data_IF_463055505986
#
_entry.id   IF_463055505986
#
_cell.length_a   1.000
_cell.length_b   1.000
_cell.length_c   1.000
_cell.angle_alpha   90.00
_cell.angle_beta   90.00
_cell.angle_gamma   90.00
#
_symmetry.space_group_name_H-M   'P 1'
#
loop_
_entity.id
_entity.type
_entity.pdbx_description
1 polymer ?
#
# COMPACT_ATOMS: atom_id res chain seq x y z
N UNK A 1 -23.86 25.60 0.74
CA UNK A 1 -22.88 25.02 1.80
C UNK A 1 -22.40 25.08 2.19
N UNK A 2 -22.83 24.94 3.87
CA UNK A 2 -21.61 25.72 5.36
C UNK A 2 -20.32 25.12 5.51
N UNK A 3 -19.03 26.00 5.72
CA UNK A 3 -18.46 25.99 5.54
C UNK A 3 -17.83 24.36 6.42
N UNK A 4 -18.67 24.38 7.22
CA UNK A 4 -18.07 23.46 8.23
C UNK A 4 -19.25 22.35 7.83
N UNK A 5 -19.12 21.67 6.67
CA UNK A 5 -19.46 20.54 6.07
C UNK A 5 -17.88 20.19 5.44
N UNK A 6 -16.71 20.90 4.98
CA UNK A 6 -15.12 20.69 4.26
C UNK A 6 -14.64 20.38 4.94
N UNK A 7 -13.91 18.95 4.97
CA UNK A 7 -12.87 18.57 6.03
C UNK A 7 -11.20 18.74 5.11
N UNK A 8 -10.39 19.67 5.78
CA UNK A 8 -9.07 19.54 5.20
C UNK A 8 -8.08 18.14 6.53
N UNK A 9 -9.17 17.78 7.33
CA UNK A 9 -8.53 17.11 8.69
C UNK A 9 -7.61 16.09 8.37
N UNK A 10 -8.46 15.39 7.33
CA UNK A 10 -7.83 13.97 6.86
C UNK A 10 -6.83 13.58 5.91
N UNK A 11 -6.40 14.86 4.94
CA UNK A 11 -5.94 14.83 3.57
C UNK A 11 -4.77 14.94 3.73
N UNK A 12 -4.11 15.45 5.10
CA UNK A 12 -2.72 15.86 5.14
C UNK A 12 -1.48 15.02 4.50
N UNK A 13 -1.54 13.37 5.02
CA UNK A 13 -0.69 12.71 4.47
C UNK A 13 -1.18 11.96 2.58
N UNK A 14 -2.24 12.29 2.41
CA UNK A 14 -2.85 11.96 1.15
C UNK A 14 -2.24 13.30 0.08
N UNK A 15 -2.34 14.21 0.47
CA UNK A 15 -1.63 15.36 -0.15
C UNK A 15 -0.31 14.94 -1.15
N UNK A 16 0.39 14.52 -0.79
CA UNK A 16 1.55 13.77 -1.13
C UNK A 16 0.95 12.74 -2.95
N UNK A 17 0.10 11.63 -2.43
CA UNK A 17 -0.19 11.39 -3.52
C UNK A 17 -1.23 12.03 -4.40
N UNK A 18 -2.07 13.44 -3.73
CA UNK A 18 -2.74 14.71 -4.81
C UNK A 18 -1.55 15.09 -5.54
N UNK A 19 -0.37 15.01 -4.94
CA UNK A 19 0.77 15.90 -5.65
C UNK A 19 1.61 15.55 -6.71
N UNK A 20 1.37 14.11 -6.59
CA UNK A 20 2.22 13.96 -7.57
C UNK A 20 1.79 13.83 -9.04
N UNK A 21 2.45 13.27 -10.28
CA UNK A 21 2.22 13.27 -11.61
C UNK A 21 1.28 12.39 -11.82
N UNK A 22 1.31 11.19 -11.35
CA UNK A 22 0.39 10.44 -12.03
C UNK A 22 -0.50 10.14 -10.64
N UNK A 23 -1.76 9.23 -10.92
CA UNK A 23 -2.82 9.32 -9.91
C UNK A 23 -2.51 7.71 -9.37
N UNK A 24 -1.93 7.30 -8.34
CA UNK A 24 -1.56 6.04 -7.82
C UNK A 24 -3.59 5.08 -7.23
N UNK A 25 -3.15 4.42 -8.52
CA UNK A 25 -4.85 3.56 -8.33
C UNK A 25 -4.45 2.09 -7.58
N UNK A 26 -4.84 2.01 -6.76
CA UNK A 26 -4.21 0.82 -5.85
C UNK A 26 -5.65 -0.76 -6.13
N UNK A 27 -5.27 -2.12 -6.16
CA UNK A 27 -6.88 -2.72 -6.32
C UNK A 27 -6.38 -3.79 -5.19
N UNK A 28 -7.23 -3.93 -4.37
CA UNK A 28 -7.34 -5.47 -4.02
C UNK A 28 -8.39 -6.48 -4.91
N UNK A 29 -8.07 -7.87 -5.09
CA UNK A 29 -8.72 -8.92 -5.65
C UNK A 29 -9.24 -9.95 -4.16
N UNK A 30 -10.22 -10.51 -3.97
CA UNK A 30 -11.27 -10.94 -3.42
C UNK A 30 -11.32 -11.89 -4.16
N UNK A 31 -10.43 -13.36 -4.20
CA UNK A 31 -11.82 -14.98 -5.02
C UNK A 31 -12.59 -15.05 -3.40
N UNK A 32 -13.99 -15.18 -3.78
CA UNK A 32 -14.50 -16.17 -3.22
C UNK A 32 -15.48 -17.20 -2.87
N UNK A 33 -15.62 -18.16 -2.44
CA UNK A 33 -15.55 -19.42 -2.89
C UNK A 33 -16.79 -19.54 -3.70
N UNK A 34 -17.70 -19.07 -4.18
CA UNK A 34 -19.00 -18.85 -5.02
C UNK A 34 -18.94 -18.00 -5.93
N UNK A 35 -19.40 -17.86 -6.78
CA UNK A 35 -19.76 -16.64 -7.71
C UNK A 35 -20.66 -15.82 -7.47
N UNK A 36 -20.26 -14.17 -7.58
CA UNK A 36 -20.62 -13.42 -6.75
C UNK A 36 -21.75 -12.40 -7.36
N UNK A 37 -22.95 -12.46 -6.56
CA UNK A 37 -24.55 -11.86 -7.25
C UNK A 37 -23.93 -10.32 -7.09
N UNK A 38 -24.37 -9.39 -8.31
CA UNK A 38 -23.88 -7.95 -8.29
C UNK A 38 -24.84 -7.26 -7.01
N UNK A 39 -26.18 -7.60 -7.26
CA UNK A 39 -26.94 -7.13 -6.83
C UNK A 39 -26.66 -7.52 -5.07
N UNK A 40 -26.56 -8.41 -4.72
CA UNK A 40 -26.29 -8.46 -3.13
C UNK A 40 -25.09 -7.55 -2.95
N UNK A 41 -24.03 -7.21 -3.62
CA UNK A 41 -23.12 -6.78 -3.33
C UNK A 41 -23.07 -5.42 -3.47
N UNK A 42 -24.27 -4.93 -4.38
CA UNK A 42 -24.24 -3.37 -4.08
C UNK A 42 -24.83 -3.27 -2.72
N UNK A 43 -26.09 -3.91 -2.45
CA UNK A 43 -27.06 -3.95 -1.02
C UNK A 43 -25.56 -4.07 -0.10
N UNK A 44 -24.46 -4.81 0.16
CA UNK A 44 -23.56 -4.66 0.91
C UNK A 44 -22.77 -3.68 1.21
N UNK A 45 -22.35 -3.05 0.00
CA UNK A 45 -22.03 -1.77 -0.55
C UNK A 45 -22.43 -0.82 0.53
N UNK A 46 -23.96 -0.62 0.03
CA UNK A 46 -24.85 0.24 0.79
C UNK A 46 -24.85 0.46 2.03
N UNK A 47 -25.23 -0.91 2.89
CA UNK A 47 -24.97 -1.09 4.06
C UNK A 47 -23.48 -0.91 5.03
N UNK A 48 -22.86 -0.62 4.32
CA UNK A 48 -21.71 -0.88 4.57
C UNK A 48 -20.95 0.65 5.12
N UNK A 49 -21.46 1.65 3.39
CA UNK A 49 -21.59 2.70 3.79
C UNK A 49 -22.01 3.29 4.64
N UNK A 50 -23.29 3.04 5.23
CA UNK A 50 -24.25 3.65 6.22
C UNK A 50 -23.15 4.21 7.78
N UNK A 51 -22.77 3.10 7.52
CA UNK A 51 -21.74 2.87 9.07
C UNK A 51 -20.21 3.69 9.04
N UNK A 52 -20.29 4.09 7.98
CA UNK A 52 -18.64 4.25 6.91
C UNK A 52 -18.43 5.84 6.53
N UNK A 53 -18.87 6.83 7.19
CA UNK A 53 -18.50 7.98 6.49
C UNK A 53 -17.60 8.89 6.41
N UNK A 54 -16.60 8.14 6.43
CA UNK A 54 -15.21 8.66 6.05
C UNK A 54 -15.29 8.44 4.50
N UNK A 55 -15.41 6.85 4.20
CA UNK A 55 -15.32 7.02 2.93
C UNK A 55 -16.69 7.65 1.69
N UNK A 56 -17.61 8.25 2.21
CA UNK A 56 -18.46 8.88 1.89
C UNK A 56 -18.39 10.02 1.24
N UNK A 57 -17.08 10.27 0.49
CA UNK A 57 -17.02 11.58 0.08
C UNK A 57 -16.43 11.60 -1.43
N UNK A 58 -15.86 13.14 -1.77
CA UNK A 58 -15.61 13.64 -2.91
C UNK A 58 -14.32 14.37 -2.76
N UNK A 59 -13.59 14.39 -3.70
CA UNK A 59 -12.13 15.35 -3.56
C UNK A 59 -12.68 16.40 -4.07
N UNK A 60 -12.91 17.83 -3.80
CA UNK A 60 -13.30 19.17 -4.56
C UNK A 60 -11.83 19.72 -4.48
N UNK A 61 -11.50 20.76 -6.04
CA UNK A 61 -10.49 21.55 -6.05
C UNK A 61 -10.82 23.06 -6.26
N UNK A 62 -10.04 24.08 -5.47
CA UNK A 62 -10.09 24.92 -6.03
C UNK A 62 -9.16 25.86 -6.77
N UNK A 63 -8.72 26.94 -7.32
CA UNK A 63 -7.18 27.46 -7.27
C UNK A 63 -6.06 27.35 -6.51
N UNK A 64 -6.31 27.03 -5.43
CA UNK A 64 -5.27 27.06 -4.77
C UNK A 64 -5.41 25.86 -3.16
N UNK A 65 -6.46 25.18 -3.16
CA UNK A 65 -6.83 24.60 -1.90
C UNK A 65 -7.33 23.47 -2.60
N UNK A 66 -7.70 22.40 -1.66
CA UNK A 66 -8.95 20.85 -2.08
C UNK A 66 -8.78 20.49 -0.87
N UNK A 67 -10.12 19.73 -0.52
CA UNK A 67 -10.46 19.65 0.34
C UNK A 67 -11.80 18.29 0.25
N UNK A 68 -12.39 17.54 0.84
CA UNK A 68 -12.94 16.25 1.24
C UNK A 68 -14.45 17.15 1.22
N UNK A 69 -15.55 16.56 0.75
CA UNK A 69 -17.19 17.08 1.20
C UNK A 69 -17.66 15.77 1.12
N UNK A 70 -18.79 15.61 1.69
CA UNK A 70 -19.62 14.33 1.84
C UNK A 70 -20.23 14.24 -0.05
N UNK A 71 -20.29 12.94 -0.54
CA UNK A 71 -20.43 12.92 -1.97
C UNK A 71 -22.27 12.38 -1.77
N UNK A 72 -22.90 12.83 -2.46
CA UNK A 72 -24.04 12.92 -2.02
C UNK A 72 -25.01 11.88 -3.31
N UNK A 73 -23.85 11.80 -4.58
CA UNK A 73 -23.88 10.36 -5.66
C UNK A 73 -24.41 9.01 -5.27
N UNK A 74 -24.83 8.32 -5.85
CA UNK A 74 -24.87 6.90 -5.37
C UNK A 74 -23.37 6.41 -5.79
N UNK A 75 -23.36 5.07 -4.71
CA UNK A 75 -22.05 4.60 -4.73
C UNK A 75 -22.20 3.41 -5.55
N UNK A 76 -22.18 3.07 -6.79
CA UNK A 76 -22.25 1.92 -7.63
C UNK A 76 -21.16 1.04 -7.72
N UNK A 77 -22.04 -0.64 -7.43
CA UNK A 77 -20.87 -1.50 -7.68
C UNK A 77 -21.20 -2.26 -9.62
N UNK A 78 -19.93 -2.14 -9.92
CA UNK A 78 -19.43 -2.23 -11.20
C UNK A 78 -19.64 -3.58 -11.97
N UNK A 79 -19.48 -4.10 -13.04
CA UNK A 79 -19.51 -5.66 -13.78
C UNK A 79 -18.21 -5.30 -14.22
N UNK A 80 -17.55 -6.57 -14.20
CA UNK A 80 -16.15 -6.71 -14.89
C UNK A 80 -15.01 -6.46 -14.00
N UNK A 81 -13.43 -7.03 -14.86
CA UNK A 81 -12.41 -6.77 -13.81
C UNK A 81 -11.09 -5.36 -13.86
N UNK A 82 -11.81 -4.60 -15.26
CA UNK A 82 -11.41 -3.49 -15.72
C UNK A 82 -11.19 -2.30 -14.41
N UNK A 83 -9.88 -1.94 -14.24
CA UNK A 83 -10.05 -0.72 -13.27
C UNK A 83 -10.75 0.83 -13.65
N UNK A 84 -11.05 1.26 -13.00
CA UNK A 84 -11.85 2.50 -13.41
C UNK A 84 -10.89 3.75 -12.94
N UNK A 85 -11.00 4.91 -14.58
CA UNK A 85 -10.43 5.88 -13.72
C UNK A 85 -11.69 6.38 -12.43
N UNK A 86 -10.87 6.92 -11.45
CA UNK A 86 -11.31 7.46 -9.93
C UNK A 86 -10.47 8.95 -10.07
N UNK A 87 -11.56 10.05 -9.87
CA UNK A 87 -13.35 9.19 -9.33
C UNK A 87 -13.99 9.73 -10.68
N UNK A 88 -13.23 9.89 -11.91
CA UNK A 88 -14.07 10.46 -12.92
C UNK A 88 -14.82 9.56 -13.64
N UNK A 89 -14.58 8.04 -13.15
CA UNK A 89 -15.55 6.86 -13.60
C UNK A 89 -16.36 6.40 -12.54
N UNK A 90 -16.48 7.05 -11.59
CA UNK A 90 -17.06 6.64 -10.23
C UNK A 90 -17.86 7.14 -9.44
N UNK A 91 -18.71 8.70 -10.23
CA UNK A 91 -19.73 9.36 -9.49
C UNK A 91 -19.32 10.11 -8.65
N UNK A 92 -18.10 10.32 -9.02
CA UNK A 92 -16.86 11.25 -7.56
C UNK A 92 -16.14 10.68 -6.66
N UNK A 93 -17.10 9.52 -6.13
CA UNK A 93 -16.17 8.48 -5.40
C UNK A 93 -14.76 8.18 -5.52
N UNK A 94 -13.64 8.31 -4.52
CA UNK A 94 -12.40 7.88 -4.31
C UNK A 94 -12.01 6.47 -4.38
N UNK A 95 -13.04 5.89 -4.44
CA UNK A 95 -12.62 4.02 -4.54
C UNK A 95 -14.21 3.71 -5.60
N UNK A 96 -13.68 2.53 -5.86
CA UNK A 96 -14.93 2.02 -6.82
C UNK A 96 -14.85 0.38 -6.26
N UNK A 97 -15.83 -0.63 -6.32
CA UNK A 97 -16.41 -1.76 -5.88
C UNK A 97 -16.51 -2.54 -7.50
N UNK A 98 -16.18 -3.78 -8.12
CA UNK A 98 -16.77 -4.27 -9.37
C UNK A 98 -16.90 -5.81 -8.93
N UNK A 99 -17.22 -6.44 -9.95
CA UNK A 99 -17.01 -8.31 -9.66
C UNK A 99 -16.94 -8.55 -10.79
N UNK A 100 -16.35 -9.78 -11.17
CA UNK A 100 -16.60 -10.64 -12.34
C UNK A 100 -16.17 -12.25 -11.75
N UNK A 101 -16.78 -13.24 -12.22
CA UNK A 101 -17.09 -14.03 -11.58
C UNK A 101 -17.39 -14.40 -10.22
N UNK A 102 -16.22 -14.86 -9.92
CA UNK A 102 -16.22 -15.32 -7.84
C UNK A 102 -15.37 -14.05 -7.30
N UNK A 103 -14.41 -13.24 -8.06
CA UNK A 103 -13.82 -12.39 -7.79
C UNK A 103 -14.61 -10.38 -7.54
N UNK A 104 -14.13 -10.27 -6.42
CA UNK A 104 -14.58 -9.07 -6.10
C UNK A 104 -13.29 -7.91 -6.12
N UNK A 105 -13.17 -6.86 -7.11
CA UNK A 105 -12.46 -5.91 -6.89
C UNK A 105 -12.28 -5.03 -5.84
N UNK A 106 -12.07 -4.08 -5.55
CA UNK A 106 -11.47 -2.78 -4.64
C UNK A 106 -10.81 -2.40 -5.30
N UNK A 107 -10.89 -1.28 -5.49
CA UNK A 107 -9.86 0.10 -6.40
C UNK A 107 -10.03 1.46 -5.81
N UNK A 108 -9.30 2.39 -5.10
CA UNK A 108 -9.14 3.06 -4.51
C UNK A 108 -7.91 4.09 -5.38
N UNK A 109 -8.17 5.31 -4.99
CA UNK A 109 -6.75 6.51 -5.14
C UNK A 109 -6.11 6.71 -3.90
N UNK A 110 -4.82 5.69 -4.17
CA UNK A 110 -4.39 6.04 -2.97
C UNK A 110 -4.35 7.49 -1.69
N UNK A 111 -4.60 8.80 -2.54
CA UNK A 111 -4.71 9.83 -1.64
C UNK A 111 -5.90 9.88 -0.31
N UNK A 112 -6.75 9.13 -0.75
CA UNK A 112 -8.05 8.96 -0.04
C UNK A 112 -7.43 7.82 1.62
N UNK A 113 -6.51 6.71 1.05
CA UNK A 113 -6.32 5.82 2.31
C UNK A 113 -5.05 4.79 2.00
N UNK A 114 -3.97 4.59 2.84
CA UNK A 114 -3.60 3.23 2.89
C UNK A 114 -4.12 1.94 2.73
N UNK A 115 -3.58 0.55 2.33
CA UNK A 115 -3.76 -0.63 3.01
C UNK A 115 -4.78 -0.94 4.22
N UNK A 116 -3.95 -0.46 5.41
CA UNK A 116 -4.59 -0.53 6.85
C UNK A 116 -5.93 0.21 6.88
N UNK A 117 -5.94 1.39 6.07
CA UNK A 117 -7.37 1.83 5.75
C UNK A 117 -8.58 1.79 5.25
N UNK A 118 -8.18 0.47 3.96
CA UNK A 118 -9.42 -0.15 3.15
C UNK A 118 -9.59 -1.06 3.90
N UNK A 119 -8.62 -1.97 5.19
CA UNK A 119 -9.15 -3.29 5.55
C UNK A 119 -10.34 -3.02 5.98
N UNK A 120 -11.18 -2.15 7.20
CA UNK A 120 -12.18 -2.07 7.58
C UNK A 120 -13.39 -2.28 6.72
N UNK A 121 -12.97 -1.06 5.97
CA UNK A 121 -14.35 -0.95 5.14
C UNK A 121 -14.75 -2.06 4.58
N UNK A 122 -13.55 -2.30 3.27
CA UNK A 122 -13.97 -3.59 2.58
C UNK A 122 -14.22 -4.84 3.54
N UNK A 123 -13.57 -5.22 4.20
CA UNK A 123 -14.20 -6.19 5.29
C UNK A 123 -15.53 -6.59 5.62
N UNK A 124 -16.14 -4.67 5.97
CA UNK A 124 -17.39 -4.67 6.34
C UNK A 124 -18.40 -4.91 5.08
N UNK A 125 -17.80 -4.65 3.74
CA UNK A 125 -18.92 -4.80 2.76
C UNK A 125 -19.11 -6.34 2.53
N UNK A 126 -17.73 -7.11 2.64
CA UNK A 126 -17.62 -8.52 2.31
C UNK A 126 -18.35 -9.27 3.78
N UNK A 127 -18.65 -8.40 4.68
CA UNK A 127 -19.16 -9.25 5.73
C UNK A 127 -20.97 -8.87 5.86
N UNK A 128 -20.92 -7.99 5.16
CA UNK A 128 -22.36 -7.86 4.72
C UNK A 128 -23.04 -8.70 3.63
N UNK A 129 -21.89 -9.04 2.47
CA UNK A 129 -22.39 -9.44 1.27
C UNK A 129 -22.27 -10.85 2.30
N UNK A 130 -21.86 -11.49 3.14
CA UNK A 130 -22.09 -12.75 3.15
C UNK A 130 -23.01 -13.01 4.37
N UNK A 131 -23.45 -11.61 4.73
CA UNK A 131 -24.79 -11.44 5.74
C UNK A 131 -26.31 -12.00 4.78
N UNK A 132 -26.26 -11.64 3.76
CA UNK A 132 -27.18 -11.31 2.89
C UNK A 132 -27.31 -12.82 1.52
N UNK A 133 -26.00 -13.79 1.43
CA UNK A 133 -25.79 -14.55 0.54
C UNK A 133 -26.20 -16.02 1.53
N UNK A 134 -25.27 -15.98 2.43
CA UNK A 134 -25.34 -17.13 3.18
C UNK A 134 -25.60 -17.33 4.67
N UNK A 135 -26.37 -16.03 5.13
CA UNK A 135 -27.16 -16.00 6.15
C UNK A 135 -26.43 -16.13 7.34
N UNK A 136 -25.19 -15.32 7.38
CA UNK A 136 -24.68 -15.15 8.45
C UNK A 136 -24.95 -13.87 9.36
N UNK A 137 -24.16 -13.75 10.82
CA UNK A 137 -24.80 -12.23 11.35
C UNK A 137 -23.62 -11.65 11.83
N UNK A 138 -23.22 -10.92 10.46
CA UNK A 138 -22.31 -9.90 10.90
C UNK A 138 -22.90 -8.70 11.88
N UNK A 139 -22.35 -7.96 12.25
CA UNK A 139 -22.59 -6.94 12.73
C UNK A 139 -22.13 -5.99 12.17
N UNK A 140 -23.24 -4.91 12.05
CA UNK A 140 -22.74 -3.34 10.73
C UNK A 140 -22.87 -2.54 12.09
N UNK A 141 -21.18 -2.68 12.76
CA UNK A 141 -21.07 -1.61 13.87
C UNK A 141 -20.52 -0.50 12.59
N UNK A 142 -20.58 0.69 13.44
CA UNK A 142 -19.67 1.80 12.98
C UNK A 142 -18.36 1.71 12.65
N UNK A 143 -18.03 2.45 11.38
CA UNK A 143 -16.84 2.06 11.45
C UNK A 143 -16.02 4.00 11.54
N UNK A 144 -15.07 4.04 12.62
CA UNK A 144 -14.75 5.41 13.36
C UNK A 144 -13.49 5.70 12.03
N UNK A 145 -13.11 6.88 12.35
CA UNK A 145 -11.70 7.23 12.14
C UNK A 145 -11.18 8.81 12.65
N UNK A 146 -10.30 8.15 13.43
CA UNK A 146 -9.51 9.08 14.46
C UNK A 146 -9.37 10.76 13.48
N UNK A 147 -9.59 11.52 14.51
CA UNK A 147 -8.91 13.05 13.78
C UNK A 147 -7.43 13.14 13.44
N UNK A 148 -6.87 13.76 12.23
CA UNK A 148 -5.77 14.16 12.22
C UNK A 148 -4.99 14.35 13.17
N UNK A 149 -3.56 13.85 13.13
CA UNK A 149 -2.80 14.57 14.44
C UNK A 149 -2.16 15.88 13.49
N UNK A 150 -1.71 16.33 15.01
CA UNK A 150 -1.25 17.43 15.08
C UNK A 150 0.67 17.96 14.27
N UNK A 151 0.45 18.16 12.92
CA UNK A 151 1.84 18.27 12.34
C UNK A 151 2.88 19.09 12.96
N UNK A 152 2.32 20.23 13.17
CA UNK A 152 3.20 21.63 13.54
C UNK A 152 3.74 21.16 14.92
N UNK A 153 3.02 20.63 15.91
CA UNK A 153 3.34 20.10 16.99
C UNK A 153 4.68 19.07 17.12
N UNK A 154 4.12 18.10 16.09
CA UNK A 154 4.92 16.91 15.63
C UNK A 154 6.21 17.72 15.23
N UNK A 155 6.18 18.19 13.96
CA UNK A 155 7.50 19.30 13.53
C UNK A 155 8.74 20.16 14.46
N UNK A 156 7.62 20.68 15.76
CA UNK A 156 8.36 20.94 16.59
C UNK A 156 9.01 20.17 17.80
N UNK A 157 8.28 19.34 18.17
CA UNK A 157 9.05 18.16 19.03
C UNK A 157 10.04 17.34 18.03
N UNK A 158 10.18 16.97 16.52
CA UNK A 158 11.08 16.40 15.90
C UNK A 158 11.53 17.12 14.58
N UNK A 159 12.37 18.01 14.65
CA UNK A 159 13.11 19.03 13.93
C UNK A 159 13.35 18.25 12.97
N UNK A 160 13.10 18.89 11.28
CA UNK A 160 14.27 17.63 10.31
C UNK A 160 15.64 18.29 10.20
N UNK A 161 16.46 17.21 10.15
CA UNK A 161 18.04 17.48 10.28
C UNK A 161 18.42 18.97 9.29
N UNK A 162 19.38 19.27 9.28
CA UNK A 162 19.52 20.96 8.52
C UNK A 162 20.12 20.17 7.21
N UNK A 163 20.02 20.69 6.17
CA UNK A 163 20.11 19.74 4.98
C UNK A 163 21.73 19.55 4.35
N UNK A 164 22.56 19.56 5.38
CA UNK A 164 23.84 19.47 5.55
C UNK A 164 24.61 17.82 5.60
N UNK A 165 24.00 17.03 5.71
CA UNK A 165 24.24 15.26 5.83
C UNK A 165 23.81 14.25 4.70
N UNK A 166 23.11 15.18 3.36
CA UNK A 166 22.67 13.97 2.27
C UNK A 166 23.58 14.05 1.27
N UNK A 167 24.23 13.20 1.25
CA UNK A 167 25.56 12.45 0.42
C UNK A 167 24.45 12.38 -0.59
N UNK A 168 23.98 12.91 -1.43
CA UNK A 168 22.96 12.34 -2.62
C UNK A 168 23.89 11.91 -3.42
N UNK A 169 23.90 10.74 -3.86
CA UNK A 169 23.94 9.84 -5.05
C UNK A 169 23.30 9.86 -5.98
N UNK A 170 23.07 10.84 -6.91
CA UNK A 170 22.15 10.79 -8.25
C UNK A 170 22.21 9.89 -9.45
N UNK A 171 21.62 8.85 -8.87
CA UNK A 171 21.22 7.65 -10.09
C UNK A 171 19.92 8.81 -10.78
N UNK A 172 20.09 8.69 -12.08
CA UNK A 172 18.47 8.88 -12.87
C UNK A 172 17.82 8.11 -12.85
N UNK A 173 16.55 8.84 -12.27
CA UNK A 173 15.50 8.02 -12.34
C UNK A 173 14.97 7.78 -13.65
N UNK A 174 15.11 6.60 -14.18
CA UNK A 174 14.49 6.54 -15.17
C UNK A 174 13.16 6.14 -15.49
N UNK A 175 12.75 7.62 -16.03
CA UNK A 175 11.08 7.27 -16.23
C UNK A 175 11.01 5.99 -17.15
N UNK A 176 10.40 4.64 -16.77
CA UNK A 176 9.82 3.99 -17.46
C UNK A 176 8.65 3.99 -18.63
N UNK A 177 8.52 4.85 -19.47
CA UNK A 177 7.32 4.43 -20.42
C UNK A 177 7.04 3.82 -20.50
N UNK A 178 6.11 2.48 -20.09
CA UNK A 178 5.94 1.32 -20.11
C UNK A 178 4.45 1.05 -20.06
N UNK A 179 3.91 -0.15 -20.25
CA UNK A 179 2.85 -1.16 -19.56
C UNK A 179 3.55 -1.55 -18.34
N UNK A 180 2.32 -1.59 -17.29
CA UNK A 180 2.38 -1.53 -16.32
C UNK A 180 2.50 -3.40 -15.96
N UNK A 181 4.00 -4.09 -15.35
CA UNK A 181 3.80 -5.66 -15.96
C UNK A 181 3.30 -6.22 -14.30
N UNK A 182 2.63 -7.37 -14.26
CA UNK A 182 2.28 -8.05 -12.83
C UNK A 182 2.85 -9.17 -12.54
N UNK A 183 3.64 -9.77 -11.79
CA UNK A 183 4.20 -10.86 -11.36
C UNK A 183 3.47 -11.48 -10.15
N UNK A 184 3.35 -12.52 -10.03
CA UNK A 184 2.35 -13.04 -8.80
C UNK A 184 3.39 -14.70 -8.24
N UNK A 185 3.61 -14.50 -7.14
CA UNK A 185 4.33 -16.06 -6.57
C UNK A 185 3.34 -15.97 -5.24
N UNK A 186 3.36 -17.15 -5.29
CA UNK A 186 2.61 -17.70 -3.94
C UNK A 186 3.36 -18.44 -3.23
N UNK A 187 3.62 -18.42 -1.80
CA UNK A 187 4.51 -19.59 -0.90
C UNK A 187 3.75 -20.12 0.16
N UNK A 188 4.28 -21.07 0.75
CA UNK A 188 3.76 -21.76 2.04
C UNK A 188 4.46 -20.20 2.89
N UNK A 189 2.75 -20.21 4.21
CA UNK A 189 3.44 -19.13 4.69
C UNK A 189 4.25 -20.42 5.98
N UNK A 190 3.93 -21.29 5.97
CA UNK A 190 5.16 -21.84 7.15
C UNK A 190 6.26 -21.55 6.83
N UNK A 191 6.71 -22.65 5.82
CA UNK A 191 8.11 -21.91 5.37
C UNK A 191 8.71 -21.07 5.67
N UNK A 192 8.40 -19.89 5.14
CA UNK A 192 8.87 -18.80 5.08
C UNK A 192 9.24 -18.58 6.74
N UNK A 193 8.00 -18.45 7.88
CA UNK A 193 8.37 -18.92 9.03
C UNK A 193 9.39 -19.82 9.99
N UNK A 194 9.35 -20.36 9.23
CA UNK A 194 10.24 -21.69 9.93
C UNK A 194 12.28 -20.88 9.19
N UNK A 195 12.14 -20.68 7.84
CA UNK A 195 13.52 -19.93 7.71
C UNK A 195 13.76 -19.03 8.02
N UNK A 196 12.56 -18.17 8.81
CA UNK A 196 12.82 -16.34 9.37
C UNK A 196 13.35 -17.23 10.77
N UNK A 197 12.78 -18.29 11.77
CA UNK A 197 13.12 -18.70 12.92
C UNK A 197 14.50 -19.42 13.06
N UNK A 198 14.70 -19.83 11.86
CA UNK A 198 16.26 -20.70 11.84
C UNK A 198 17.57 -20.19 11.73
N UNK A 199 16.86 -18.86 11.18
CA UNK A 199 18.06 -17.41 10.91
C UNK A 199 17.51 -16.53 11.96
N UNK A 200 16.56 -16.53 12.89
CA UNK A 200 16.65 -15.76 14.35
C UNK A 200 16.13 -13.95 14.26
N UNK A 201 15.04 -14.05 12.60
CA UNK A 201 15.06 -13.10 11.67
C UNK A 201 13.65 -13.02 12.52
N UNK A 202 12.51 -11.69 11.90
CA UNK A 202 11.37 -11.75 11.38
C UNK A 202 10.90 -12.15 9.98
N UNK A 203 9.91 -12.70 9.76
CA UNK A 203 9.69 -13.45 8.00
C UNK A 203 9.58 -12.32 7.37
N UNK A 204 9.26 -10.81 7.67
CA UNK A 204 9.59 -9.78 6.72
C UNK A 204 10.77 -9.57 6.31
N UNK A 205 11.88 -9.11 7.42
CA UNK A 205 13.31 -9.02 6.75
C UNK A 205 13.48 -10.85 6.18
N UNK A 206 13.38 -12.02 6.35
CA UNK A 206 13.66 -13.29 5.61
C UNK A 206 13.02 -12.71 4.50
N UNK A 207 12.14 -12.42 3.96
CA UNK A 207 11.44 -12.20 2.74
C UNK A 207 12.62 -10.96 1.81
N UNK A 208 12.45 -10.31 2.56
CA UNK A 208 13.36 -8.62 2.11
C UNK A 208 14.44 -8.96 1.41
N UNK A 209 15.09 -10.17 2.27
CA UNK A 209 16.62 -11.11 2.35
C UNK A 209 16.62 -12.05 0.88
N UNK A 210 15.32 -12.69 1.02
CA UNK A 210 15.23 -13.53 -0.62
C UNK A 210 14.62 -12.65 -1.91
N UNK A 211 13.81 -11.64 -1.17
CA UNK A 211 14.34 -11.05 -2.58
C UNK A 211 14.98 -9.89 -3.28
N UNK A 212 15.98 -9.46 -2.43
CA UNK A 212 17.12 -9.27 -2.44
C UNK A 212 18.05 -10.00 -3.25
N UNK A 213 18.42 -11.41 -2.87
CA UNK A 213 19.11 -12.60 -3.15
C UNK A 213 18.15 -12.61 -4.74
N UNK A 214 17.58 -13.17 -4.97
CA UNK A 214 16.42 -13.02 -6.45
C UNK A 214 16.88 -11.89 -7.62
N UNK A 215 16.65 -10.59 -6.52
CA UNK A 215 16.84 -9.15 -7.82
C UNK A 215 18.39 -9.05 -7.90
N UNK A 216 19.38 -9.80 -7.02
CA UNK A 216 20.73 -9.66 -7.54
C UNK A 216 20.88 -10.07 -8.80
N UNK A 217 21.13 -11.48 -8.68
CA UNK A 217 20.88 -12.80 -10.38
C UNK A 217 20.48 -12.09 -11.48
N UNK A 218 19.27 -11.12 -11.26
CA UNK A 218 18.42 -10.78 -12.11
C UNK A 218 19.20 -9.51 -12.78
N UNK A 219 19.22 -8.39 -11.83
CA UNK A 219 19.84 -7.04 -12.07
C UNK A 219 20.85 -6.69 -12.63
N UNK A 220 21.54 -8.25 -11.80
CA UNK A 220 23.33 -8.05 -11.94
C UNK A 220 24.65 -6.76 -10.95
N UNK A 221 23.75 -6.34 -10.44
CA UNK A 221 24.01 -5.49 -9.41
C UNK A 221 24.75 -6.58 -8.22
N UNK A 222 25.52 -5.89 -7.52
CA UNK A 222 26.15 -6.17 -6.29
C UNK A 222 25.91 -6.14 -4.90
N UNK A 223 24.89 -4.94 -5.06
CA UNK A 223 24.04 -3.96 -3.73
C UNK A 223 23.22 -3.78 -4.40
N UNK A 224 21.99 -4.35 -3.45
CA UNK A 224 20.66 -4.28 -4.11
C UNK A 224 19.84 -3.03 -2.61
N UNK A 225 19.03 -2.07 -3.34
CA UNK A 225 18.57 -1.12 -2.57
C UNK A 225 17.32 -1.40 -2.57
N UNK A 226 16.76 -1.43 -1.07
CA UNK A 226 15.24 -2.06 -0.18
C UNK A 226 14.30 -0.36 -0.09
N UNK A 227 13.47 -0.14 -0.37
CA UNK A 227 12.37 0.73 0.81
C UNK A 227 11.48 -0.06 1.37
N UNK A 228 11.31 -0.04 2.56
CA UNK A 228 9.74 -0.67 3.22
C UNK A 228 8.72 0.51 4.01
N UNK A 229 7.61 0.41 3.98
CA UNK A 229 6.66 1.20 4.70
C UNK A 229 6.54 0.72 5.75
N UNK A 230 6.09 1.61 7.37
CA UNK A 230 5.94 1.38 8.36
C UNK A 230 4.69 2.09 8.83
N UNK A 231 3.59 1.34 9.41
CA UNK A 231 2.55 2.43 10.29
C UNK A 231 2.81 2.59 11.47
N UNK A 232 2.72 3.94 11.61
CA UNK A 232 2.55 4.96 12.19
C UNK A 232 1.59 5.40 13.52
N UNK A 233 0.10 5.12 12.88
CA UNK A 233 -0.83 5.26 13.75
C UNK A 233 -0.85 5.39 15.24
N UNK A 234 0.12 4.16 15.68
CA UNK A 234 0.05 4.36 17.29
C UNK A 234 0.61 4.98 17.82
N UNK A 235 2.03 5.30 17.24
CA UNK A 235 2.74 6.33 17.58
C UNK A 235 2.77 8.00 17.52
N UNK A 236 1.83 7.91 16.31
CA UNK A 236 1.10 9.56 16.09
C UNK A 236 -0.30 9.75 17.36
N UNK A 237 -0.52 8.36 18.02
CA UNK A 237 -1.77 8.66 18.68
C UNK A 237 -3.15 9.07 18.21
N UNK A 238 -2.91 8.25 16.79
CA UNK A 238 -4.37 8.07 15.89
C UNK A 238 -4.73 6.95 15.37
N UNK A 239 -4.81 5.63 16.71
CA UNK A 239 -5.35 4.22 16.59
C UNK A 239 -5.84 3.64 15.44
N UNK A 240 -6.96 4.64 15.14
CA UNK A 240 -8.50 4.27 14.62
C UNK A 240 -8.12 5.21 13.00
N UNK A 241 -7.18 5.99 12.75
CA UNK A 241 -6.73 6.68 11.39
C UNK A 241 -7.49 5.51 10.06
N UNK A 242 -7.94 6.20 9.12
CA UNK A 242 -8.31 5.68 8.24
C UNK A 242 -7.64 5.84 6.60
N UNK A 243 -7.08 7.45 7.19
CA UNK A 243 -6.50 7.75 6.03
C UNK A 243 -5.04 7.68 6.05
N UNK A 244 -4.16 8.12 5.10
CA UNK A 244 -2.44 7.38 5.19
C UNK A 244 -1.99 7.88 6.36
N UNK A 245 -1.14 6.97 7.09
CA UNK A 245 -0.58 6.86 8.09
C UNK A 245 0.81 6.37 7.90
N UNK A 246 1.59 6.13 6.97
CA UNK A 246 2.53 5.31 6.50
C UNK A 246 3.79 6.22 6.66
N UNK A 247 5.16 5.45 6.95
CA UNK A 247 6.50 6.11 6.54
C UNK A 247 7.36 4.90 6.26
N UNK A 248 8.39 5.79 5.13
CA UNK A 248 9.22 5.01 4.10
C UNK A 248 9.93 4.93 4.77
N UNK A 249 10.97 3.86 5.00
CA UNK A 249 12.74 3.83 4.87
C UNK A 249 13.19 3.39 3.79
N UNK A 250 14.41 3.17 3.67
CA UNK A 250 15.06 2.53 3.01
C UNK A 250 16.64 2.52 3.32
N UNK A 251 17.30 1.01 3.03
CA UNK A 251 18.12 -0.11 3.38
C UNK A 251 18.84 -0.35 1.80
N UNK A 252 20.53 -0.70 2.01
CA UNK A 252 21.18 -1.65 1.36
C UNK A 252 21.27 -2.75 1.68
N UNK A 253 21.58 -3.75 0.98
CA UNK A 253 22.68 -4.93 1.31
C UNK A 253 23.67 -5.00 0.29
N UNK A 254 24.85 -6.01 0.46
CA UNK A 254 25.54 -6.25 -0.17
C UNK A 254 25.75 -7.69 -0.85
N UNK A 255 25.94 -8.11 -2.13
CA UNK A 255 25.51 -9.37 -2.13
C UNK A 255 27.06 -10.08 -3.12
N UNK A 256 27.05 -11.11 -3.04
CA UNK A 256 27.85 -11.60 -3.97
C UNK A 256 27.41 -13.77 -4.56
N UNK A 257 27.98 -13.71 -5.31
CA UNK A 257 27.08 -14.97 -5.66
C UNK A 257 27.50 -15.88 -4.90
N UNK A 258 28.37 -16.00 -3.57
CA UNK A 258 28.29 -17.07 -2.80
C UNK A 258 27.55 -17.18 -1.47
N UNK A 259 26.66 -15.32 -1.91
CA UNK A 259 25.79 -14.92 -0.78
C UNK A 259 24.22 -15.55 -0.41
N UNK A 260 24.44 -16.23 0.86
CA UNK A 260 23.32 -17.23 1.57
C UNK A 260 22.35 -16.24 2.09
N UNK A 261 21.03 -16.72 2.59
CA UNK A 261 20.32 -15.80 3.09
C UNK A 261 20.68 -15.61 4.68
N UNK A 262 21.23 -16.75 5.30
CA UNK A 262 21.67 -16.33 6.74
C UNK A 262 23.19 -15.53 7.14
N UNK A 263 23.38 -15.42 6.08
CA UNK A 263 24.55 -14.52 5.69
C UNK A 263 24.43 -12.78 6.10
N UNK A 264 23.45 -12.72 5.46
CA UNK A 264 22.91 -10.54 5.38
C UNK A 264 21.58 -10.52 6.40
N UNK A 265 20.58 -11.65 6.43
CA UNK A 265 19.19 -11.25 7.08
C UNK A 265 19.79 -10.88 8.69
N UNK A 266 20.58 -11.02 9.46
CA UNK A 266 20.43 -10.66 10.78
C UNK A 266 21.06 -9.38 10.68
N UNK A 267 21.65 -8.71 10.25
CA UNK A 267 22.08 -7.06 9.79
C UNK A 267 20.91 -6.23 9.39
N UNK A 268 20.36 -7.07 8.18
CA UNK A 268 18.78 -6.58 8.02
C UNK A 268 18.04 -6.42 8.64
N UNK A 269 17.88 -6.93 9.63
CA UNK A 269 17.00 -7.26 11.19
C UNK A 269 17.40 -6.55 12.17
N UNK A 270 18.33 -6.31 12.37
CA UNK A 270 19.00 -5.21 13.22
C UNK A 270 18.61 -4.25 13.12
N UNK A 271 19.11 -3.85 11.18
CA UNK A 271 18.56 -2.06 10.89
C UNK A 271 17.18 -2.00 10.78
N UNK A 272 16.42 -2.93 10.61
CA UNK A 272 14.58 -2.98 10.25
C UNK A 272 14.19 -2.54 11.79
N UNK A 273 14.60 -3.51 13.10
CA UNK A 273 14.18 -3.37 14.51
C UNK A 273 14.66 -1.88 14.76
N UNK A 274 15.64 -0.75 14.55
CA UNK A 274 16.18 0.03 14.69
C UNK A 274 14.97 1.34 14.48
N UNK A 275 14.95 0.89 12.95
CA UNK A 275 14.03 1.92 12.01
C UNK A 275 12.53 1.91 12.85
N UNK A 276 12.05 0.53 13.12
CA UNK A 276 10.90 0.50 13.42
C UNK A 276 10.63 0.66 15.03
N UNK A 277 11.46 1.50 15.82
CA UNK A 277 11.37 2.11 17.43
C UNK A 277 10.24 3.37 17.22
N UNK A 278 9.53 3.52 17.85
CA UNK A 278 8.61 4.43 17.74
C UNK A 278 8.66 5.61 17.48
N UNK A 279 10.14 6.76 18.20
CA UNK A 279 10.78 7.64 17.65
C UNK A 279 11.31 7.67 16.74
N UNK A 280 11.63 6.86 16.11
CA UNK A 280 12.41 6.17 14.38
C UNK A 280 11.32 6.59 13.80
N UNK A 281 10.17 5.76 13.82
CA UNK A 281 9.17 6.02 12.66
C UNK A 281 8.41 7.62 12.59
N UNK A 282 8.26 7.64 14.09
CA UNK A 282 8.07 9.71 13.78
C UNK A 282 8.78 10.41 13.46
N UNK A 283 10.20 10.62 13.48
CA UNK A 283 10.98 11.47 12.78
C UNK A 283 11.17 11.00 11.62
N UNK A 284 10.83 10.14 10.82
CA UNK A 284 10.65 9.81 9.81
C UNK A 284 10.11 10.15 9.09
N UNK A 285 8.63 10.02 9.45
CA UNK A 285 7.07 10.49 9.33
C UNK A 285 7.73 11.74 9.37
N UNK A 286 7.60 12.95 10.33
CA UNK A 286 8.05 14.56 10.22
C UNK A 286 8.59 14.87 9.02
N UNK A 287 9.53 13.61 8.87
CA UNK A 287 11.02 14.69 7.88
C UNK A 287 10.15 14.40 6.58
N UNK A 288 9.31 13.37 6.22
CA UNK A 288 8.72 12.94 5.10
C UNK A 288 7.42 13.75 4.77
N UNK A 289 7.07 14.37 5.30
CA UNK A 289 5.78 14.93 5.54
C UNK A 289 5.68 16.88 5.74
N UNK A 290 7.11 16.93 6.89
CA UNK A 290 6.94 18.77 6.76
C UNK A 290 7.28 19.20 5.23
N UNK A 291 7.96 18.50 4.36
CA UNK A 291 8.24 19.00 2.71
C UNK A 291 6.81 19.72 2.52
N UNK A 292 5.86 18.41 2.25
CA UNK A 292 4.50 17.90 1.55
C UNK A 292 3.62 19.50 2.47
N UNK A 293 3.79 19.32 3.67
CA UNK A 293 2.73 20.72 4.49
C UNK A 293 3.71 22.22 4.07
N UNK A 294 5.08 22.26 3.64
CA UNK A 294 5.85 23.67 3.86
C UNK A 294 5.27 23.65 2.33
N UNK A 295 5.28 22.69 1.16
CA UNK A 295 4.43 23.19 -0.08
C UNK A 295 3.12 23.56 0.23
N UNK A 296 2.30 22.78 0.89
CA UNK A 296 0.96 22.91 0.73
C UNK A 296 0.11 24.34 1.24
N UNK A 297 1.62 24.72 2.53
CA UNK A 297 1.14 26.17 3.06
C UNK A 297 1.11 27.62 2.32
N UNK A 298 1.67 27.04 0.62
CA UNK A 298 2.45 28.38 0.02
C UNK A 298 0.88 28.61 -0.32
N UNK A 299 0.58 30.03 -0.61
CA UNK A 299 0.04 30.87 -1.34
C UNK A 299 0.11 30.92 -2.71
N UNK A 300 0.12 29.96 -3.39
CA UNK A 300 0.27 29.42 -4.68
C UNK A 300 -0.89 28.89 -5.10
N UNK A 301 -1.31 28.95 -6.87
CA UNK A 301 -2.05 28.17 -7.11
C UNK A 301 -1.78 26.82 -7.19
N UNK A 302 -2.97 25.54 -6.78
CA UNK A 302 -2.46 24.22 -7.04
C UNK A 302 -1.28 23.74 -7.68
N UNK A 303 -1.61 24.12 -9.57
CA UNK A 303 -0.16 23.87 -10.23
C UNK A 303 0.70 24.11 -10.13
N UNK A 304 1.02 25.49 -9.37
CA UNK A 304 2.27 25.51 -8.67
C UNK A 304 3.06 24.75 -7.93
N UNK A 305 2.09 24.51 -6.28
CA UNK A 305 2.54 23.49 -5.89
C UNK A 305 2.82 22.37 -6.13
N UNK A 306 2.00 21.33 -6.97
CA UNK A 306 2.60 20.51 -7.40
C UNK A 306 4.02 20.07 -8.44
N UNK A 307 4.16 21.11 -9.24
CA UNK A 307 5.06 21.25 -9.64
C UNK A 307 6.41 21.50 -9.05
N UNK A 308 6.23 21.97 -7.90
CA UNK A 308 7.24 22.59 -6.75
C UNK A 308 7.57 21.15 -6.07
N UNK A 309 6.29 20.09 -5.82
CA UNK A 309 6.49 19.47 -4.69
C UNK A 309 7.27 18.11 -5.65
N UNK A 310 6.21 18.05 -7.37
CA UNK A 310 7.60 17.28 -8.40
C UNK A 310 8.52 17.22 -8.51
N UNK A 311 9.44 18.58 -8.44
CA UNK A 311 11.06 18.83 -8.55
C UNK A 311 11.37 18.35 -7.50
N UNK A 312 11.21 18.71 -6.27
CA UNK A 312 11.75 17.98 -4.79
C UNK A 312 11.68 16.78 -4.83
N UNK A 313 10.75 16.15 -5.18
CA UNK A 313 10.34 14.39 -5.14
C UNK A 313 11.47 14.08 -6.28
N UNK A 314 12.04 14.61 -7.65
CA UNK A 314 12.76 14.43 -8.46
C UNK A 314 14.44 14.56 -7.75
N UNK A 315 14.64 16.15 -7.18
CA UNK A 315 15.56 16.32 -6.54
C UNK A 315 16.40 15.22 -5.49
N UNK A 316 15.60 14.75 -3.81
CA UNK A 316 15.25 13.90 -3.35
C UNK A 316 15.55 12.63 -3.18
N UNK A 317 14.93 12.21 -4.20
CA UNK A 317 14.58 10.81 -4.45
C UNK A 317 16.02 9.89 -5.07
N UNK A 318 16.05 9.36 -3.49
CA UNK A 318 17.07 8.25 -4.07
C UNK A 318 16.08 6.94 -4.77
N UNK A 319 16.20 6.14 -5.56
CA UNK A 319 15.42 5.44 -6.59
C UNK A 319 15.78 3.92 -5.43
N UNK A 320 14.86 2.72 -4.67
CA UNK A 320 15.09 1.58 -4.35
C UNK A 320 15.57 0.38 -5.72
N UNK A 321 15.58 -0.42 -5.84
CA UNK A 321 15.34 -1.21 -6.89
C UNK A 321 14.17 -1.78 -6.46
N UNK A 322 13.92 -1.81 -4.86
CA UNK A 322 12.51 -2.43 -5.06
C UNK A 322 11.73 -1.84 -3.80
N UNK A 323 10.51 -1.55 -3.45
CA UNK A 323 9.73 -1.48 -2.67
C UNK A 323 8.98 -2.68 -2.06
N UNK A 324 8.85 -2.86 -0.49
CA UNK A 324 8.42 -3.92 -0.14
C UNK A 324 7.48 -3.66 1.28
N UNK A 325 5.98 -3.91 1.11
CA UNK A 325 5.22 -3.55 1.59
C UNK A 325 4.87 -5.12 2.33
N UNK A 326 4.64 -5.41 3.86
CA UNK A 326 4.25 -5.95 4.12
C UNK A 326 2.59 -6.03 5.16
N UNK A 327 1.60 -6.77 4.18
CA UNK A 327 0.04 -6.23 4.66
C UNK A 327 -0.28 -6.77 5.98
N UNK A 328 0.39 -8.31 5.94
CA UNK A 328 -0.36 -9.53 6.55
C UNK A 328 -1.87 -9.98 6.05
N UNK A 329 -2.50 -10.00 7.15
CA UNK A 329 -3.93 -10.69 6.76
C UNK A 329 -4.57 -9.45 6.59
N UNK A 330 -5.29 -9.46 5.33
CA UNK A 330 -6.12 -8.14 4.44
C UNK A 330 -7.33 -8.23 5.17
N UNK A 331 -7.92 -8.94 6.11
CA UNK A 331 -8.93 -8.95 6.95
C UNK A 331 -8.79 -9.13 7.76
N UNK A 332 -8.12 -8.89 8.68
CA UNK A 332 -8.43 -8.34 10.24
C UNK A 332 -8.78 -6.85 9.86
N UNK A 333 -9.57 -6.41 11.27
CA UNK A 333 -9.94 -7.57 12.73
C UNK A 333 -11.23 -8.53 12.08
N UNK A 334 -11.25 -8.70 11.13
CA UNK A 334 -12.03 -9.98 10.92
C UNK A 334 -12.19 -11.18 11.01
N UNK A 335 -13.13 -12.17 11.81
CA UNK A 335 -13.23 -13.31 12.14
C UNK A 335 -13.19 -13.82 10.90
N UNK A 336 -12.16 -15.19 11.89
CA UNK A 336 -12.06 -16.82 10.89
C UNK A 336 -13.45 -16.94 10.38
N UNK A 337 -14.70 -16.82 10.40
CA UNK A 337 -15.68 -16.91 9.39
C UNK A 337 -15.74 -16.27 8.32
N UNK A 338 -15.20 -15.04 8.14
CA UNK A 338 -15.70 -14.39 7.31
C UNK A 338 -13.86 -14.96 6.14
N UNK A 339 -13.06 -15.56 6.46
CA UNK A 339 -11.87 -16.06 5.95
C UNK A 339 -12.39 -17.71 4.93
N UNK A 340 -13.47 -17.99 5.91
CA UNK A 340 -14.10 -19.60 5.00
C UNK A 340 -14.66 -19.39 3.47
N UNK A 341 -14.86 -17.77 3.36
CA UNK A 341 -15.82 -17.55 2.04
C UNK A 341 -14.82 -16.86 1.59
N UNK A 342 -13.47 -16.82 1.92
CA UNK A 342 -12.17 -16.37 0.82
C UNK A 342 -11.56 -17.54 0.38
N UNK A 343 -11.56 -17.63 -1.13
CA UNK A 343 -10.42 -18.26 -1.84
C UNK A 343 -9.08 -18.01 -1.90
N UNK A 344 -9.16 -16.93 -1.89
CA UNK A 344 -7.83 -16.17 -2.44
C UNK A 344 -7.81 -14.34 -2.30
N UNK A 345 -6.21 -13.95 -2.30
CA UNK A 345 -6.54 -12.32 -2.21
C UNK A 345 -5.16 -12.47 -3.00
N UNK A 346 -5.34 -10.89 -3.56
CA UNK A 346 -4.70 -10.26 -3.80
C UNK A 346 -4.52 -8.77 -4.39
N UNK A 347 -3.35 -7.85 -4.00
CA UNK A 347 -3.09 -6.83 -3.68
C UNK A 347 -2.02 -6.14 -4.81
N UNK A 348 -2.81 -4.91 -5.45
CA UNK A 348 -1.83 -4.18 -6.54
C UNK A 348 -1.51 -3.53 -6.29
N UNK A 349 -0.34 -2.89 -5.90
CA UNK A 349 0.34 -1.17 -6.15
C UNK A 349 1.19 -0.82 -6.97
N UNK A 350 0.72 0.20 -8.08
CA UNK A 350 1.57 0.60 -9.02
C UNK A 350 2.71 1.46 -8.09
N UNK A 351 3.96 1.06 -8.58
CA UNK A 351 5.37 1.55 -7.79
C UNK A 351 5.52 3.15 -8.54
N UNK A 352 5.92 3.70 -7.04
CA UNK A 352 6.32 4.87 -7.68
C UNK A 352 7.24 5.19 -8.33
N UNK A 353 7.50 5.99 -9.04
CA UNK A 353 9.09 7.15 -9.64
C UNK A 353 9.78 5.59 -10.76
N UNK A 354 9.33 4.34 -10.58
CA UNK A 354 10.65 3.55 -11.50
C UNK A 354 11.10 2.31 -10.76
N UNK A 355 10.93 2.27 -9.34
CA UNK A 355 11.09 1.20 -8.67
C UNK A 355 10.25 -0.30 -9.06
N UNK A 356 10.76 -1.42 -8.50
CA UNK A 356 9.68 -2.43 -8.74
C UNK A 356 8.82 -2.68 -7.02
N UNK A 357 7.28 -2.24 -6.75
CA UNK A 357 6.50 -2.90 -6.24
C UNK A 357 6.40 -4.22 -5.59
N UNK A 358 6.70 -4.50 -4.33
CA UNK A 358 6.01 -5.49 -4.25
C UNK A 358 5.10 -5.68 -2.51
N UNK A 359 3.76 -6.13 -3.04
CA UNK A 359 2.82 -6.40 -1.86
C UNK A 359 2.91 -7.48 -1.53
N UNK A 360 3.32 -8.18 -0.29
CA UNK A 360 3.10 -9.41 0.41
C UNK A 360 1.88 -9.17 1.23
N UNK A 361 0.95 -10.51 1.46
CA UNK A 361 -0.55 -10.78 2.07
C UNK A 361 0.07 -12.06 2.54
N UNK A 362 -1.08 -12.12 3.62
CA UNK A 362 -1.16 -13.35 4.16
C UNK A 362 -2.26 -14.03 4.41
N UNK A 363 -2.99 -14.81 3.40
CA UNK A 363 -4.54 -15.36 3.66
C UNK A 363 -4.47 -17.06 3.53
N UNK A 364 -5.20 -17.77 4.78
CA UNK A 364 -5.02 -19.17 4.62
C UNK A 364 -4.08 -20.34 4.51
N UNK A 365 -2.79 -19.88 5.09
CA UNK A 365 -1.85 -20.25 5.05
C UNK A 365 -0.76 -19.86 3.89
N UNK A 366 -1.04 -19.16 3.12
CA UNK A 366 -0.37 -18.98 2.24
C UNK A 366 0.27 -17.37 1.98
N UNK A 367 1.56 -17.04 1.70
CA UNK A 367 2.01 -15.55 1.58
C UNK A 367 1.90 -15.54 -0.17
N UNK A 368 1.18 -14.48 -0.21
CA UNK A 368 0.94 -13.80 -2.12
C UNK A 368 1.82 -12.90 -2.21
N UNK A 369 2.82 -12.53 -2.78
CA UNK A 369 3.66 -11.97 -3.61
C UNK A 369 3.01 -11.36 -4.92
N UNK A 370 2.49 -9.92 -4.51
CA UNK A 370 1.93 -9.31 -5.95
C UNK A 370 3.32 -8.20 -6.20
N UNK A 371 3.87 -8.41 -7.18
CA UNK A 371 5.10 -7.29 -8.18
C UNK A 371 4.38 -7.05 -9.22
N UNK A 372 4.25 -5.63 -9.16
CA UNK A 372 4.11 -4.13 -10.28
C UNK A 372 5.13 -3.56 -10.40
N UNK A 373 5.94 -3.68 -11.73
CA UNK A 373 6.83 -3.07 -12.37
C UNK A 373 6.79 -2.38 -13.91
N UNK A 374 7.26 -1.17 -13.88
CA UNK A 374 6.90 -0.52 -15.42
C UNK A 374 8.14 -1.46 -16.24
N UNK A 375 9.30 -1.70 -16.03
CA UNK A 375 10.36 -2.21 -16.72
C UNK A 375 9.97 -3.46 -17.52
N UNK A 376 10.39 -4.10 -18.22
CA UNK A 376 10.35 -5.64 -19.19
C UNK A 376 11.57 -6.26 -18.30
N UNK A 377 10.60 -7.61 -17.57
CA UNK A 377 11.76 -7.98 -16.81
C UNK A 377 11.02 -9.65 -16.95
N UNK A 378 11.60 -10.13 -18.23
CA UNK A 378 11.14 -11.18 -18.77
C UNK A 378 11.38 -12.59 -17.83
N UNK A 379 10.61 -13.32 -17.23
CA UNK A 379 11.27 -14.66 -16.41
C UNK A 379 11.38 -14.40 -14.73
N UNK A 380 11.00 -13.06 -14.91
CA UNK A 380 10.81 -12.50 -13.29
C UNK A 380 10.50 -14.14 -12.24
N UNK A 381 8.79 -14.07 -12.67
CA UNK A 381 8.25 -15.20 -11.78
C UNK A 381 9.63 -16.02 -11.59
N UNK A 382 9.97 -17.00 -12.62
CA UNK A 382 10.82 -18.03 -12.46
C UNK A 382 12.46 -18.10 -11.90
N UNK A 383 12.20 -16.42 -11.87
CA UNK A 383 13.80 -16.50 -11.11
C UNK A 383 13.64 -16.55 -9.53
N UNK A 384 12.41 -15.40 -9.04
CA UNK A 384 12.20 -15.74 -7.97
C UNK A 384 11.74 -16.86 -7.53
N UNK A 385 11.30 -18.24 -8.36
CA UNK A 385 11.12 -19.25 -7.74
C UNK A 385 12.26 -19.83 -7.14
N UNK A 386 13.15 -20.08 -8.23
CA UNK A 386 14.51 -20.77 -8.05
C UNK A 386 15.52 -20.21 -7.07
N UNK A 387 15.51 -19.19 -6.72
CA UNK A 387 15.92 -18.01 -5.43
C UNK A 387 15.32 -18.88 -4.53
N UNK A 388 14.01 -18.26 -3.93
CA UNK A 388 13.26 -19.18 -3.12
C UNK A 388 13.42 -20.39 -3.02
N UNK A 389 13.08 -21.62 -3.74
CA UNK A 389 13.29 -22.69 -3.57
C UNK A 389 15.08 -23.27 -3.14
N UNK A 390 15.84 -22.21 -3.44
CA UNK A 390 17.40 -22.61 -3.12
C UNK A 390 17.63 -22.19 -1.43
N UNK A 391 16.75 -21.57 -1.01
CA UNK A 391 16.93 -21.05 0.43
C UNK A 391 15.52 -21.98 0.91
N UNK A 392 15.36 -23.23 0.88
CA UNK A 392 14.10 -24.16 1.49
C UNK A 392 12.44 -23.66 1.20
N UNK A 393 12.18 -22.22 0.74
CA UNK A 393 10.78 -21.96 0.49
C UNK A 393 10.20 -22.75 -0.40
N UNK A 394 9.13 -23.01 0.26
CA UNK A 394 8.24 -23.42 -1.12
C UNK A 394 7.02 -22.86 -1.20
N UNK A 395 7.54 -22.99 -2.84
CA UNK A 395 6.54 -21.61 -3.68
C UNK A 395 5.34 -22.70 -4.32
N UNK A 396 4.63 -22.22 -4.04
CA UNK A 396 3.46 -22.66 -4.76
C UNK A 396 3.30 -22.33 -6.01
N UNK A 397 3.60 -21.17 -6.52
CA UNK A 397 2.65 -20.65 -7.89
C UNK A 397 3.83 -19.78 -7.91
N UNK A 398 4.53 -19.65 -9.07
CA UNK A 398 5.44 -18.06 -9.91
C UNK A 398 4.38 -17.86 -11.43
N UNK A 399 3.88 -16.94 -11.54
CA UNK A 399 3.29 -16.51 -12.54
C UNK A 399 4.12 -15.00 -13.18
N UNK A 400 4.37 -14.94 -14.44
CA UNK A 400 4.34 -13.48 -14.91
C UNK A 400 2.80 -13.58 -15.75
N UNK A 401 1.84 -12.78 -15.44
CA UNK A 401 1.02 -12.06 -15.83
C UNK A 401 0.54 -11.27 -16.69
N UNK A 402 0.18 -11.47 -18.00
CA UNK A 402 -0.34 -10.78 -19.17
C UNK A 402 -0.82 -9.62 -18.83
N UNK A 403 -1.30 -8.55 -19.01
CA UNK A 403 -2.06 -7.01 -18.66
C UNK A 403 -2.19 -6.21 -19.48
#
# INVERSE_FOLDING_TARGET
MNESQRSTEYIFQGTMYFFRREKILCRYQFALQDAVEPALLQRALEAALSVAPYYRVQLVQEKRSFFLEPNPNPCLVYQGSAQRDIPEETNGYLFSVSCEGDTVYFDWYHFLMDGHGVSPFLTRILEQYCNLRYGTAFANTPILCSPAYDIEAMMEKYPSPTATESTMQRDVVQTYEGRMRRTRVRLTKQSLVDRAVENGVKPFTALAGLLSLALRSYLGKDEIQYSYSADTRREAGVPDALYNCVCSFQSGVKLNDDTRLADIVPEMDAEVLRTLKPEAKLRQMVQQMSWVYKVDQQKAPLRIKQRVFQMGEYISGVPADFWLSYLGNPLLPATQELQKYTKDFNVWVPPDGGSMGVEASSLNGIITLCIENKAEMPGLAGMIRTAFEKEDITVLEAVDLDT
#
